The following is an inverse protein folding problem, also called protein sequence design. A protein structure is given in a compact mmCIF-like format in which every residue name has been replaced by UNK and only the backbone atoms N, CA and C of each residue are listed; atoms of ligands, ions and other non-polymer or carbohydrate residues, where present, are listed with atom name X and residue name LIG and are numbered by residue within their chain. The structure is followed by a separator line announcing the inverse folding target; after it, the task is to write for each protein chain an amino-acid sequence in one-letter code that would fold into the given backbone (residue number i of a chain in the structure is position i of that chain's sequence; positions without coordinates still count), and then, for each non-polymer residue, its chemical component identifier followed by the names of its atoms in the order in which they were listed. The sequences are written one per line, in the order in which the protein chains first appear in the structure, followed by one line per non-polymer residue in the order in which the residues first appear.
data_IF_014461016700
#
_entry.id   IF_014461016700
#
_cell.length_a   1.000
_cell.length_b   1.000
_cell.length_c   1.000
_cell.angle_alpha   90.00
_cell.angle_beta   90.00
_cell.angle_gamma   90.00
#
_symmetry.space_group_name_H-M   'P 1'
#
loop_
_entity.id
_entity.type
_entity.pdbx_description
1 polymer ?
#
# COMPACT_ATOMS: atom_id res chain seq x y z
N UNK A 1 -13.29 -14.14 1.37
CA UNK A 1 -12.16 -14.08 0.72
C UNK A 1 -11.83 -14.49 2.15
N UNK A 2 -10.83 -15.32 1.66
CA UNK A 2 -9.65 -15.60 3.32
C UNK A 2 -8.49 -14.69 3.48
N UNK A 3 -7.91 -14.35 5.01
CA UNK A 3 -6.98 -13.59 4.99
C UNK A 3 -5.91 -13.45 4.13
N UNK A 4 -5.53 -14.66 3.72
CA UNK A 4 -4.55 -15.29 2.95
C UNK A 4 -4.72 -14.58 1.34
N UNK A 5 -5.79 -14.89 0.92
CA UNK A 5 -6.03 -14.51 -0.41
C UNK A 5 -6.25 -12.80 -0.48
N UNK A 6 -6.72 -12.32 0.70
CA UNK A 6 -6.84 -10.89 0.85
C UNK A 6 -5.13 -10.04 0.48
N UNK A 7 -4.19 -11.12 1.49
CA UNK A 7 -2.51 -10.30 1.66
C UNK A 7 -2.44 -10.46 0.08
N UNK A 8 -2.59 -11.69 -0.39
CA UNK A 8 -2.28 -11.68 -2.04
C UNK A 8 -2.58 -10.94 -2.90
N UNK A 9 -4.37 -10.68 -3.12
CA UNK A 9 -4.67 -9.90 -4.00
C UNK A 9 -4.48 -8.41 -4.23
N UNK A 10 -4.00 -7.62 -2.36
CA UNK A 10 -3.43 -6.40 -2.17
C UNK A 10 -2.22 -6.46 -2.49
N UNK A 11 -1.21 -7.71 -2.20
CA UNK A 11 0.09 -7.70 -2.85
C UNK A 11 0.61 -7.57 -4.23
N UNK A 12 -0.67 -8.29 -4.64
CA UNK A 12 -0.60 -8.47 -6.26
C UNK A 12 -0.69 -6.93 -7.19
N UNK A 13 -1.96 -5.99 -6.08
CA UNK A 13 -2.43 -4.67 -6.31
C UNK A 13 -1.33 -3.32 -6.13
N UNK A 14 -0.64 -3.54 -5.08
CA UNK A 14 0.59 -2.47 -4.62
C UNK A 14 1.36 -1.98 -5.87
N UNK A 15 1.55 -1.97 -6.52
CA UNK A 15 1.81 -1.24 -7.75
C UNK A 15 1.45 -0.15 -8.50
N UNK A 16 -0.15 -0.62 -8.22
CA UNK A 16 -1.17 0.45 -9.08
C UNK A 16 -0.76 1.51 -8.06
N UNK A 17 -0.77 1.78 -6.96
CA UNK A 17 -0.99 3.07 -5.81
C UNK A 17 0.51 4.26 -6.12
N UNK A 18 0.98 3.79 -6.79
CA UNK A 18 2.29 4.61 -7.36
C UNK A 18 2.20 4.91 -8.78
N UNK A 19 2.67 6.42 -8.37
CA UNK A 19 2.44 7.22 -9.81
C UNK A 19 3.64 6.56 -10.67
N UNK A 20 3.60 5.95 -12.06
CA UNK A 20 4.43 5.27 -12.81
C UNK A 20 5.43 5.71 -12.91
N UNK A 21 5.91 7.17 -13.14
CA UNK A 21 6.67 7.85 -13.56
C UNK A 21 7.26 8.13 -12.32
N UNK A 22 7.08 9.02 -11.09
CA UNK A 22 7.84 9.70 -9.87
C UNK A 22 7.58 8.74 -8.86
N UNK A 23 6.76 7.21 -8.98
CA UNK A 23 6.58 6.44 -7.75
C UNK A 23 6.29 6.82 -6.33
N UNK A 24 5.40 8.38 -6.28
CA UNK A 24 4.82 8.52 -5.63
C UNK A 24 3.17 7.98 -5.29
N UNK A 25 3.75 7.37 -3.85
CA UNK A 25 1.72 6.86 -3.59
C UNK A 25 1.17 7.73 -3.68
N UNK A 26 -0.31 7.64 -4.35
CA UNK A 26 -1.40 8.44 -4.18
C UNK A 26 -0.92 9.88 -4.93
N UNK A 27 -0.03 9.43 -5.93
CA UNK A 27 0.09 10.86 -6.98
C UNK A 27 -0.79 11.31 -7.45
N UNK A 28 -1.03 10.28 -8.42
CA UNK A 28 -2.69 10.52 -8.94
C UNK A 28 -3.99 10.18 -8.05
N UNK A 29 -5.37 10.86 -8.75
CA UNK A 29 -6.24 10.42 -8.57
C UNK A 29 -7.02 8.60 -8.21
N UNK A 30 -5.63 8.27 -9.69
CA UNK A 30 -6.43 6.70 -9.78
C UNK A 30 -5.49 6.08 -8.65
N UNK A 31 -4.47 6.45 -8.90
CA UNK A 31 -3.73 5.68 -7.59
C UNK A 31 -4.05 5.49 -6.27
N UNK A 32 -4.71 6.88 -5.58
CA UNK A 32 -5.24 7.23 -4.31
C UNK A 32 -6.37 6.16 -4.24
N UNK A 33 -7.07 6.46 -5.33
CA UNK A 33 -8.40 5.64 -5.29
C UNK A 33 -8.56 4.23 -5.42
N UNK A 34 -7.33 3.38 -6.16
CA UNK A 34 -6.84 1.88 -5.80
C UNK A 34 -6.84 2.24 -4.49
N UNK A 35 -5.90 2.60 -3.70
CA UNK A 35 -5.05 2.77 -2.45
C UNK A 35 -6.13 2.35 -1.68
N UNK A 36 -7.48 3.36 -1.57
CA UNK A 36 -8.22 3.56 -0.90
C UNK A 36 -9.31 2.18 -0.74
N UNK A 37 -9.58 1.55 -1.99
CA UNK A 37 -10.08 0.22 -2.28
C UNK A 37 -9.60 -1.29 -1.36
N UNK A 38 -8.27 -0.69 -1.64
CA UNK A 38 -7.27 -1.94 -0.99
C UNK A 38 -7.13 -2.01 0.59
N UNK A 39 -7.81 -0.92 0.89
CA UNK A 39 -7.77 -0.27 2.52
C UNK A 39 -8.92 -0.87 2.89
N UNK A 40 -10.12 -0.73 1.80
CA UNK A 40 -11.26 -1.34 2.26
C UNK A 40 -11.69 -2.52 2.35
N UNK A 41 -11.02 -3.73 1.59
CA UNK A 41 -10.14 -5.18 1.28
C UNK A 41 -9.47 -5.57 2.27
N UNK A 42 -9.13 -4.57 2.75
CA UNK A 42 -7.75 -5.03 3.94
C UNK A 42 -8.62 -5.04 5.20
N UNK A 43 -9.52 -3.93 5.39
CA UNK A 43 -10.43 -3.93 6.78
C UNK A 43 -11.35 -5.19 6.54
N UNK A 44 -11.70 -5.22 5.76
CA UNK A 44 -12.69 -6.35 5.84
C UNK A 44 -12.21 -7.75 5.93
N UNK A 45 -10.89 -7.92 5.59
CA UNK A 45 -10.23 -9.59 5.52
C UNK A 45 -9.90 -9.47 7.01
N UNK A 46 -9.30 -8.09 7.92
CA UNK A 46 -8.89 -8.54 9.19
C UNK A 46 -6.88 -8.12 8.85
N UNK A 47 -6.94 -7.84 7.80
CA UNK A 47 -5.24 -7.18 7.28
C UNK A 47 -5.19 -6.32 8.42
N UNK A 48 -3.65 -6.60 8.82
CA UNK A 48 -3.47 -5.40 9.54
C UNK A 48 -2.84 -3.94 9.35
N UNK A 49 -2.43 -2.55 10.25
CA UNK A 49 -1.41 -1.93 9.03
C UNK A 49 0.30 -2.46 8.88
N UNK A 50 0.58 -3.73 9.94
CA UNK A 50 1.85 -4.20 9.93
C UNK A 50 2.32 -4.75 8.59
N UNK A 51 1.24 -5.76 8.39
CA UNK A 51 1.07 -6.28 7.06
C UNK A 51 0.98 -5.50 5.97
N UNK A 52 0.43 -4.44 5.96
CA UNK A 52 0.44 -3.56 5.03
C UNK A 52 1.92 -2.78 4.64
N UNK A 53 2.38 -2.68 5.48
CA UNK A 53 3.54 -1.95 5.69
C UNK A 53 5.24 -2.84 5.50
N UNK A 54 4.45 -4.00 5.87
CA UNK A 54 5.94 -4.94 5.23
C UNK A 54 5.79 -5.30 3.81
N UNK A 55 4.37 -5.23 3.13
CA UNK A 55 4.08 -5.27 1.78
C UNK A 55 4.41 -4.00 1.14
N UNK A 56 4.74 -2.69 1.49
CA UNK A 56 5.32 -1.75 0.99
C UNK A 56 6.72 -1.92 0.89
N UNK A 57 6.96 -1.90 2.26
CA UNK A 57 8.57 -2.16 2.20
C UNK A 57 9.74 -3.21 1.03
N UNK A 58 8.57 -4.26 1.12
CA UNK A 58 8.69 -5.11 0.24
C UNK A 58 8.64 -4.42 -1.23
N UNK A 59 8.06 -3.80 -1.39
CA UNK A 59 8.01 -3.46 -2.92
C UNK A 59 8.55 -2.32 -2.94
N UNK A 60 9.17 -1.40 -2.15
CA UNK A 60 10.47 -0.39 -2.43
C UNK A 60 11.61 -1.09 -2.82
N UNK A 61 11.73 -2.39 -1.98
CA UNK A 61 12.76 -2.88 -2.12
C UNK A 61 12.80 -3.86 -3.59
N UNK A 62 12.21 -4.24 -4.13
CA UNK A 62 12.27 -4.21 -5.85
C UNK A 62 12.06 -3.24 -6.57
N UNK A 63 11.10 -1.89 -5.97
CA UNK A 63 11.69 -0.89 -7.44
C UNK A 63 12.87 -0.48 -6.72
N UNK A 64 13.98 -0.64 -6.10
CA UNK A 64 15.22 0.20 -5.70
C UNK A 64 14.61 1.30 -5.43
N UNK A 65 13.72 1.81 -4.55
CA UNK A 65 13.71 3.28 -4.03
C UNK A 65 14.41 3.81 -2.93
N UNK A 66 14.82 5.12 -3.33
CA UNK A 66 16.01 5.56 -2.27
C UNK A 66 14.85 6.04 -1.09
N UNK A 67 16.17 5.97 -0.07
CA UNK A 67 15.76 6.29 1.06
C UNK A 67 14.90 7.42 1.64
N UNK A 68 15.26 8.82 0.80
CA UNK A 68 13.87 9.75 1.50
C UNK A 68 12.71 9.85 0.12
N UNK A 69 12.40 8.53 -0.43
CA UNK A 69 11.15 8.38 -1.17
C UNK A 69 10.27 7.74 -0.52
N UNK A 70 11.50 6.68 0.11
CA UNK A 70 10.81 5.71 1.03
C UNK A 70 10.12 6.10 2.02
N UNK A 71 10.90 7.20 2.78
CA UNK A 71 10.20 7.06 4.30
C UNK A 71 9.07 8.29 3.95
N UNK A 72 9.08 9.01 2.67
CA UNK A 72 7.83 9.98 2.45
C UNK A 72 6.51 9.24 2.11
N UNK A 73 6.63 7.86 1.07
CA UNK A 73 5.99 6.91 0.91
C UNK A 73 5.25 6.04 2.05
N UNK A 74 5.82 5.75 3.04
CA UNK A 74 5.94 5.08 4.00
C UNK A 74 4.69 5.77 5.01
N UNK A 75 5.57 7.15 5.37
CA UNK A 75 4.07 7.98 6.00
C UNK A 75 3.12 8.09 5.29
N UNK A 76 2.81 8.23 3.77
CA UNK A 76 1.49 8.70 3.51
C UNK A 76 0.72 6.89 3.42
N UNK A 77 1.18 5.90 3.08
CA UNK A 77 0.83 4.49 3.62
C UNK A 77 0.34 4.30 4.57
N UNK A 78 0.88 4.52 5.73
CA UNK A 78 0.67 4.47 7.55
C UNK A 78 -0.62 5.47 7.73
N UNK A 79 -0.43 6.86 6.97
CA UNK A 79 -1.45 7.79 7.25
C UNK A 79 -2.90 7.26 6.49
N UNK A 80 -3.08 6.78 5.77
CA UNK A 80 -4.27 6.36 4.62
C UNK A 80 -4.64 4.98 5.36
N UNK A 81 -3.89 4.00 5.74
CA UNK A 81 -4.52 2.61 6.01
C UNK A 81 -4.38 2.82 7.31
N UNK A 82 -3.61 3.45 8.23
CA UNK A 82 -4.15 3.28 9.92
C UNK A 82 -5.34 4.42 10.45
N UNK A 83 -5.84 4.58 9.69
CA UNK A 83 -7.52 5.37 9.90
C UNK A 83 -8.69 3.97 9.90
N UNK A 84 -8.15 3.25 9.52
CA UNK A 84 -9.18 1.93 9.29
C UNK A 84 -8.65 0.44 9.93
N UNK A 85 -7.35 0.59 9.82
CA UNK A 85 -6.25 -0.80 10.26
C UNK A 85 -5.87 -0.34 11.79
N UNK A 86 -6.15 -1.59 12.68
CA UNK A 86 -5.27 -1.35 13.67
C UNK A 86 -3.62 -1.90 13.64
#
# INVERSE_FOLDING_TARGET
MTHSEALEEINRRIGGWFGTADKIFGGHKMDEDRAKEARKLAAASGVTLDEIVQMADEYFDKENLHAELREKNMKRIKKLFGTKLQ
#
